data_IF_744394797496
#
_entry.id   IF_744394797496
#
_cell.length_a   1.000
_cell.length_b   1.000
_cell.length_c   1.000
_cell.angle_alpha   90.00
_cell.angle_beta   90.00
_cell.angle_gamma   90.00
#
_symmetry.space_group_name_H-M   'P 1'
#
loop_
_entity.id
_entity.type
_entity.pdbx_description
1 polymer ?
#
# COMPACT_ATOMS: atom_id res chain seq x y z
N UNK A 1 -6.70 -17.44 2.92
CA UNK A 1 -5.31 -17.53 2.96
C UNK A 1 -5.21 -18.90 4.54
N UNK A 2 -4.74 -19.73 4.23
CA UNK A 2 -4.92 -20.88 5.57
C UNK A 2 -4.29 -20.10 6.70
N UNK A 3 -4.55 -20.03 7.68
CA UNK A 3 -3.87 -19.60 9.17
C UNK A 3 -2.44 -20.25 9.00
N UNK A 4 -2.17 -21.32 9.23
CA UNK A 4 -0.80 -22.21 8.53
C UNK A 4 -0.12 -21.17 8.61
N UNK A 5 0.04 -20.81 7.06
CA UNK A 5 0.83 -19.75 6.30
C UNK A 5 0.95 -18.66 6.98
N UNK A 6 0.03 -18.16 7.04
CA UNK A 6 0.45 -16.62 7.97
C UNK A 6 1.10 -16.67 9.24
N UNK A 7 0.78 -17.79 9.78
CA UNK A 7 1.86 -17.89 11.16
C UNK A 7 2.96 -18.76 11.01
N UNK A 8 3.23 -19.47 10.00
CA UNK A 8 4.68 -19.64 9.65
C UNK A 8 5.30 -18.87 8.47
N UNK A 9 4.83 -17.42 8.38
CA UNK A 9 5.02 -16.15 7.70
C UNK A 9 6.07 -15.31 9.24
N UNK A 10 5.40 -15.35 10.04
CA UNK A 10 5.69 -14.99 10.95
C UNK A 10 6.18 -15.25 11.91
N UNK A 11 6.75 -16.32 12.23
CA UNK A 11 7.23 -17.24 13.43
C UNK A 11 6.82 -17.48 14.52
N UNK A 12 5.25 -17.42 14.27
CA UNK A 12 4.22 -18.01 15.14
C UNK A 12 3.26 -19.34 15.02
N UNK A 13 4.33 -20.79 15.32
CA UNK A 13 3.63 -21.31 15.53
C UNK A 13 3.03 -21.98 16.71
N UNK A 14 4.12 -21.32 17.57
CA UNK A 14 3.88 -21.45 18.74
C UNK A 14 2.45 -21.55 19.21
N UNK A 15 1.49 -21.86 20.39
CA UNK A 15 0.25 -22.18 20.47
C UNK A 15 0.44 -20.30 21.23
N UNK A 16 1.18 -19.98 22.35
CA UNK A 16 1.34 -18.56 22.70
C UNK A 16 1.18 -17.31 21.14
N UNK A 17 2.19 -18.08 20.48
CA UNK A 17 2.26 -17.16 19.01
C UNK A 17 0.92 -17.12 18.42
N UNK A 18 0.06 -18.20 18.12
CA UNK A 18 -1.06 -18.77 17.96
C UNK A 18 -2.28 -17.23 18.45
N UNK A 19 -2.08 -17.72 19.96
CA UNK A 19 -3.00 -16.60 20.42
C UNK A 19 -2.75 -14.97 20.19
N UNK A 20 -1.72 -14.41 20.41
CA UNK A 20 -1.10 -13.08 19.86
C UNK A 20 -1.28 -12.80 18.75
N UNK A 21 -1.47 -14.03 17.84
CA UNK A 21 -2.07 -13.35 16.60
C UNK A 21 -3.37 -13.11 16.20
N UNK A 22 -4.18 -13.85 16.87
CA UNK A 22 -5.59 -13.47 17.06
C UNK A 22 -5.93 -12.53 17.72
N UNK A 23 -5.34 -12.50 18.29
CA UNK A 23 -5.41 -11.02 19.24
C UNK A 23 -5.40 -9.67 18.44
N UNK A 24 -4.05 -9.96 17.62
CA UNK A 24 -3.25 -8.60 16.70
C UNK A 24 -4.38 -9.17 15.57
N UNK A 25 -5.12 -9.69 14.60
CA UNK A 25 -6.24 -10.14 14.23
C UNK A 25 -7.58 -9.32 14.99
N UNK A 26 -7.30 -9.22 15.55
CA UNK A 26 -9.44 -8.99 15.90
C UNK A 26 -8.70 -7.34 16.23
N UNK A 27 -7.59 -7.07 16.52
CA UNK A 27 -7.05 -5.47 16.96
C UNK A 27 -7.76 -4.57 15.20
N UNK A 28 -6.55 -5.67 14.38
CA UNK A 28 -7.00 -4.97 13.02
C UNK A 28 -8.23 -4.75 12.65
N UNK A 29 -9.00 -5.80 12.93
CA UNK A 29 -10.23 -5.89 12.54
C UNK A 29 -11.37 -4.70 12.61
N UNK A 30 -10.49 -4.49 14.33
CA UNK A 30 -11.49 -3.59 15.00
C UNK A 30 -11.37 -2.26 14.13
N UNK A 31 -9.79 -1.88 14.23
CA UNK A 31 -9.21 -0.65 13.72
C UNK A 31 -10.00 -0.48 12.11
N UNK A 32 -10.22 -1.46 11.03
CA UNK A 32 -10.30 -1.58 9.88
C UNK A 32 -11.97 -0.76 9.70
N UNK A 33 -12.87 -1.54 10.82
CA UNK A 33 -14.41 -0.58 11.00
C UNK A 33 -14.69 1.02 11.31
N UNK A 34 -13.25 1.26 12.63
CA UNK A 34 -13.37 2.58 13.06
C UNK A 34 -12.94 3.41 11.63
N UNK A 35 -11.60 2.92 11.33
CA UNK A 35 -11.07 3.90 9.85
C UNK A 35 -12.30 4.23 9.17
N UNK A 36 -13.46 2.96 8.87
CA UNK A 36 -14.53 2.94 7.48
C UNK A 36 -15.60 4.33 8.36
N UNK A 37 -15.72 4.19 9.86
CA UNK A 37 -16.67 5.50 9.80
C UNK A 37 -15.93 6.61 10.32
N UNK A 38 -15.02 6.67 10.69
CA UNK A 38 -14.54 7.99 11.39
C UNK A 38 -13.98 9.19 9.74
N UNK A 39 -14.72 10.35 10.48
CA UNK A 39 -15.20 11.23 9.48
C UNK A 39 -13.48 12.27 9.32
N UNK A 40 -12.31 11.87 10.38
CA UNK A 40 -11.70 12.90 11.26
C UNK A 40 -10.41 12.53 9.75
N UNK A 41 -9.69 13.42 9.29
CA UNK A 41 -8.68 12.51 7.92
C UNK A 41 -7.43 11.95 9.03
N UNK A 42 -6.89 12.87 9.91
CA UNK A 42 -6.11 12.46 10.37
C UNK A 42 -5.86 11.30 11.55
N UNK A 43 -7.13 10.58 12.18
CA UNK A 43 -7.27 9.69 12.71
C UNK A 43 -7.32 8.21 11.89
N UNK A 44 -7.46 8.84 10.62
CA UNK A 44 -7.43 7.57 9.84
C UNK A 44 -5.87 6.71 9.26
N UNK A 45 -4.69 8.05 9.48
CA UNK A 45 -3.71 8.13 9.29
C UNK A 45 -2.96 7.01 10.28
N UNK A 46 -3.46 7.41 11.71
CA UNK A 46 -2.89 7.15 12.84
C UNK A 46 -3.22 6.00 13.02
N UNK A 47 -4.60 5.37 12.94
CA UNK A 47 -5.18 4.08 12.96
C UNK A 47 -4.33 3.13 11.54
N UNK A 48 -4.42 3.71 10.70
CA UNK A 48 -3.67 2.92 9.92
C UNK A 48 -1.96 2.82 9.96
N UNK A 49 -1.56 3.20 10.86
CA UNK A 49 -0.32 3.22 11.53
C UNK A 49 -0.43 2.09 12.56
N UNK A 50 -1.55 2.07 13.36
CA UNK A 50 -1.67 1.10 14.31
C UNK A 50 -2.29 -0.55 13.74
N UNK A 51 -2.85 -0.39 12.35
CA UNK A 51 -2.70 -1.80 11.72
C UNK A 51 -1.54 -2.08 11.71
N UNK A 52 -0.54 -1.56 11.69
CA UNK A 52 1.33 -2.06 11.29
C UNK A 52 1.48 -1.54 9.85
N UNK A 53 0.76 -0.69 8.84
CA UNK A 53 1.51 -0.06 7.90
C UNK A 53 2.50 0.99 8.13
N UNK A 54 3.53 1.00 7.46
CA UNK A 54 4.65 1.82 7.72
C UNK A 54 4.50 3.46 6.72
N UNK A 55 3.66 4.20 7.28
CA UNK A 55 3.72 5.22 6.81
C UNK A 55 4.77 6.50 7.57
N UNK A 56 5.08 7.33 6.74
CA UNK A 56 5.89 8.56 6.98
C UNK A 56 5.00 9.87 7.41
N UNK A 57 5.87 10.79 7.70
CA UNK A 57 5.09 12.14 8.38
C UNK A 57 4.56 12.72 6.79
N UNK A 58 3.31 13.62 7.46
CA UNK A 58 2.79 14.54 6.09
C UNK A 58 1.69 13.40 5.37
N UNK A 59 1.50 12.48 5.50
CA UNK A 59 0.60 11.29 4.64
C UNK A 59 -0.81 11.24 4.78
N UNK A 60 -1.85 11.78 3.90
CA UNK A 60 -2.73 11.92 3.85
C UNK A 60 -3.53 10.42 3.24
N UNK A 61 -4.42 9.86 3.76
CA UNK A 61 -5.04 8.63 3.68
C UNK A 61 -7.00 9.34 2.96
N UNK A 62 -6.95 8.79 2.22
CA UNK A 62 -8.34 8.85 1.61
C UNK A 62 -9.69 8.55 2.33
N UNK A 63 -10.81 8.27 1.77
CA UNK A 63 -11.93 7.55 2.50
C UNK A 63 -11.95 6.11 1.80
N UNK A 64 -12.32 5.13 2.40
CA UNK A 64 -12.32 3.54 2.19
C UNK A 64 -11.49 3.36 1.31
N UNK A 65 -10.13 3.91 1.62
CA UNK A 65 -9.02 2.91 1.12
C UNK A 65 -8.17 1.77 1.65
N UNK A 66 -8.50 1.10 0.89
CA UNK A 66 -8.15 -0.75 1.27
C UNK A 66 -6.85 -0.93 1.42
N UNK A 67 -6.06 -1.44 2.41
CA UNK A 67 -4.59 -1.78 2.21
C UNK A 67 -4.94 -3.28 2.68
N UNK A 68 -3.74 -4.09 2.63
CA UNK A 68 -3.62 -5.62 2.91
C UNK A 68 -4.07 -5.65 4.12
N UNK A 69 -5.06 -7.01 4.33
CA UNK A 69 -5.67 -6.99 5.91
C UNK A 69 -4.63 -8.04 6.50
N UNK A 70 -3.89 -8.73 5.88
CA UNK A 70 -3.37 -9.97 6.55
C UNK A 70 -1.94 -9.26 6.70
N UNK A 71 -1.15 -8.85 6.11
CA UNK A 71 -0.04 -8.56 5.81
C UNK A 71 0.45 -6.46 5.42
N UNK A 72 -0.26 -5.89 6.28
CA UNK A 72 -0.37 -4.52 6.24
C UNK A 72 0.95 -3.99 6.81
N UNK A 73 2.07 -4.68 7.43
CA UNK A 73 3.07 -4.69 8.04
C UNK A 73 4.24 -4.46 6.56
N UNK A 74 3.74 -5.29 5.23
CA UNK A 74 4.49 -5.40 4.18
C UNK A 74 4.48 -4.06 3.01
N UNK A 75 3.38 -2.96 3.69
CA UNK A 75 3.49 -1.92 3.35
C UNK A 75 3.96 -1.09 3.50
N UNK A 76 4.61 -0.03 2.44
CA UNK A 76 5.51 1.06 3.12
C UNK A 76 4.94 2.64 2.24
N UNK A 77 4.52 3.72 2.77
CA UNK A 77 4.41 4.93 2.71
C UNK A 77 5.46 5.97 2.62
N UNK A 78 5.98 6.66 2.15
CA UNK A 78 6.69 7.45 2.49
C UNK A 78 6.38 9.58 2.99
N UNK A 79 6.59 10.05 3.20
CA UNK A 79 6.75 11.46 4.02
C UNK A 79 5.89 11.80 2.66
N UNK A 80 4.98 12.81 3.16
CA UNK A 80 4.38 13.74 2.39
C UNK A 80 3.58 13.29 1.17
N UNK A 81 3.07 11.71 1.05
CA UNK A 81 2.37 11.06 -0.34
C UNK A 81 0.70 11.34 -0.08
N UNK A 82 0.21 11.76 -0.56
CA UNK A 82 -1.26 11.28 -0.80
C UNK A 82 -1.92 10.30 -1.56
N UNK A 83 -2.74 9.38 -0.82
CA UNK A 83 -3.49 8.08 -0.99
C UNK A 83 -5.24 9.00 -1.43
N UNK A 84 -5.53 8.70 -2.32
CA UNK A 84 -6.93 9.07 -2.98
C UNK A 84 -7.99 8.18 -2.30
N UNK A 85 -9.17 8.31 -2.34
CA UNK A 85 -10.15 7.41 -1.84
C UNK A 85 -10.94 6.40 -2.47
N UNK A 86 -10.77 5.43 -2.27
CA UNK A 86 -11.14 3.93 -2.90
C UNK A 86 -9.75 3.20 -3.44
N UNK A 87 -8.80 3.98 -2.98
CA UNK A 87 -7.39 2.99 -3.71
C UNK A 87 -7.11 1.49 -3.01
N UNK A 88 -6.80 0.88 -3.62
CA UNK A 88 -6.55 -0.76 -2.91
C UNK A 88 -5.06 -0.77 -3.23
N UNK A 89 -4.40 -1.20 -2.27
CA UNK A 89 -3.13 -1.02 -2.38
C UNK A 89 -2.54 -3.01 -1.14
N UNK A 90 -1.79 -3.71 -1.85
CA UNK A 90 -1.80 -5.11 -1.49
C UNK A 90 -0.58 -5.53 -1.45
N UNK A 91 -0.02 -6.46 -0.89
CA UNK A 91 0.91 -6.73 -0.24
C UNK A 91 1.19 -8.54 -0.21
N UNK A 92 -0.18 -9.11 -0.93
CA UNK A 92 -0.33 -10.83 -0.81
C UNK A 92 -0.73 -10.77 -2.42
N UNK A 93 -0.82 -12.17 -2.85
CA UNK A 93 -1.77 -12.77 -3.27
C UNK A 93 -2.39 -14.17 -2.97
N UNK A 94 -3.81 -14.13 -2.77
CA UNK A 94 -4.32 -15.24 -2.69
C UNK A 94 -4.68 -16.20 -3.83
N UNK A 95 -3.96 -17.44 -3.51
CA UNK A 95 -3.88 -18.06 -4.65
C UNK A 95 -4.96 -19.27 -4.38
N UNK A 96 -6.00 -20.06 -5.33
CA UNK A 96 -6.74 -21.09 -4.59
C UNK A 96 -5.76 -22.36 -4.22
N UNK A 97 -6.17 -22.97 -2.95
CA UNK A 97 -5.27 -23.99 -2.47
C UNK A 97 -4.64 -25.40 -3.28
N UNK A 98 -6.04 -25.77 -3.60
CA UNK A 98 -5.95 -26.98 -4.21
C UNK A 98 -5.95 -26.80 -5.87
N UNK A 99 -5.61 -26.13 -6.62
CA UNK A 99 -5.61 -25.88 -8.05
C UNK A 99 -3.61 -26.46 -8.66
N UNK A 100 -4.10 -26.73 -9.57
CA UNK A 100 -3.19 -26.38 -10.71
C UNK A 100 -2.01 -25.10 -10.93
N UNK A 101 -3.17 -23.81 -10.42
CA UNK A 101 -2.84 -22.18 -10.62
C UNK A 101 -1.77 -22.54 -9.04
N UNK A 102 -1.56 -22.86 -8.71
CA UNK A 102 -0.80 -22.59 -7.11
C UNK A 102 0.48 -23.10 -7.34
N UNK A 103 1.29 -24.04 -8.87
CA UNK A 103 2.35 -24.48 -9.02
C UNK A 103 2.74 -23.57 -9.99
N UNK A 104 2.01 -22.92 -11.03
CA UNK A 104 1.86 -21.61 -12.03
C UNK A 104 2.20 -20.51 -11.44
N UNK A 105 1.59 -20.44 -10.73
CA UNK A 105 1.47 -18.64 -9.30
C UNK A 105 1.53 -19.13 -7.89
N UNK A 106 2.80 -19.49 -7.51
CA UNK A 106 3.55 -20.06 -5.82
C UNK A 106 2.97 -18.52 -5.30
N UNK A 107 2.10 -18.72 -4.39
CA UNK A 107 1.86 -17.56 -2.94
C UNK A 107 2.82 -16.61 -2.51
N UNK A 108 3.02 -15.38 -3.11
CA UNK A 108 3.83 -14.52 -2.89
C UNK A 108 3.54 -13.36 -2.19
N UNK A 109 4.18 -12.93 -0.47
CA UNK A 109 3.90 -12.22 0.12
C UNK A 109 5.07 -11.01 -0.33
N UNK A 110 4.66 -9.67 -0.87
CA UNK A 110 6.08 -8.90 -1.54
C UNK A 110 5.82 -7.44 -0.56
N UNK A 111 7.14 -6.77 -0.83
CA UNK A 111 6.37 -5.89 -0.42
C UNK A 111 6.17 -4.52 -1.02
N UNK A 112 5.33 -3.83 -0.78
CA UNK A 112 5.17 -2.64 -1.77
C UNK A 112 5.13 -1.44 -1.04
N UNK A 113 5.93 -0.31 -1.73
CA UNK A 113 6.55 -0.02 -1.49
C UNK A 113 5.68 1.49 -2.33
N UNK A 114 5.10 3.05 -1.54
CA UNK A 114 4.86 4.13 -2.41
C UNK A 114 6.44 4.96 -2.00
N UNK A 115 6.82 6.04 -2.79
CA UNK A 115 8.31 6.94 -2.15
C UNK A 115 7.79 8.26 -1.71
N UNK A 116 8.23 9.11 -1.88
CA UNK A 116 7.84 10.18 -1.15
C UNK A 116 7.37 11.31 -1.99
N UNK A 117 6.32 11.68 -1.30
CA UNK A 117 5.32 13.07 -2.09
C UNK A 117 4.59 12.39 -3.60
N UNK A 118 4.56 11.39 -3.09
CA UNK A 118 3.84 10.43 -4.41
C UNK A 118 2.31 10.71 -4.31
N UNK A 119 1.63 10.90 -5.49
CA UNK A 119 0.19 11.41 -5.73
C UNK A 119 -0.49 10.32 -5.97
N UNK A 120 -1.53 9.60 -5.27
CA UNK A 120 -1.82 8.24 -5.45
C UNK A 120 -3.77 8.98 -6.07
N UNK A 121 -4.05 8.70 -7.06
CA UNK A 121 -5.53 9.10 -7.41
C UNK A 121 -6.20 8.28 -7.13
N UNK A 122 -7.87 8.63 -6.79
CA UNK A 122 -9.00 7.85 -6.13
C UNK A 122 -9.15 6.66 -7.49
N UNK A 123 -9.53 5.47 -6.81
CA UNK A 123 -10.22 4.17 -7.33
C UNK A 123 -8.07 3.71 -8.15
N UNK A 124 -7.16 3.83 -7.90
CA UNK A 124 -5.81 3.14 -8.19
C UNK A 124 -6.02 1.73 -7.52
N UNK A 125 -5.88 0.95 -8.20
CA UNK A 125 -5.18 -0.41 -7.12
C UNK A 125 -3.86 -0.45 -7.78
N UNK A 126 -2.98 -1.06 -6.55
CA UNK A 126 -1.28 -1.15 -6.62
C UNK A 126 -1.18 -2.72 -6.37
N UNK A 127 -0.99 -3.71 -7.17
CA UNK A 127 -0.32 -5.11 -6.56
C UNK A 127 0.63 -5.48 -6.04
N UNK A 128 0.69 -6.55 -5.30
CA UNK A 128 1.94 -6.64 -4.39
C UNK A 128 3.40 -6.82 -5.27
N UNK A 129 4.47 -6.16 -4.23
CA UNK A 129 5.48 -6.28 -4.94
C UNK A 129 5.96 -4.96 -5.66
N UNK A 130 5.16 -4.11 -5.63
CA UNK A 130 5.41 -2.81 -6.86
C UNK A 130 6.11 -1.88 -5.64
N UNK A 131 7.12 -1.03 -6.49
CA UNK A 131 7.58 0.23 -5.99
C UNK A 131 7.38 1.52 -7.08
N UNK A 132 6.66 2.01 -6.32
CA UNK A 132 6.27 3.50 -6.62
C UNK A 132 7.30 4.56 -6.29
N UNK A 133 7.90 5.35 -7.16
CA UNK A 133 9.04 6.24 -6.81
C UNK A 133 8.63 7.30 -6.56
N UNK A 134 9.93 8.30 -5.81
CA UNK A 134 9.75 9.55 -5.17
C UNK A 134 8.63 10.56 -6.20
N UNK A 135 7.60 11.48 -5.88
CA UNK A 135 6.85 12.34 -6.74
C UNK A 135 6.49 11.74 -8.12
N UNK A 136 5.69 10.51 -8.15
CA UNK A 136 5.26 10.04 -8.98
C UNK A 136 3.53 10.59 -8.65
N UNK A 137 3.06 10.21 -10.13
CA UNK A 137 1.98 10.41 -9.97
C UNK A 137 1.01 9.53 -10.51
N UNK A 138 0.22 8.85 -9.95
CA UNK A 138 -0.77 7.57 -10.49
C UNK A 138 -2.14 7.73 -10.98
N UNK A 139 -2.64 7.87 -11.62
CA UNK A 139 -3.52 8.52 -12.39
C UNK A 139 -5.11 7.68 -11.70
N UNK A 140 -6.20 8.68 -11.84
CA UNK A 140 -7.44 8.03 -11.34
C UNK A 140 -7.65 6.79 -12.41
N UNK A 141 -8.28 5.43 -11.44
CA UNK A 141 -8.68 4.28 -12.16
C UNK A 141 -7.69 3.45 -12.47
N UNK A 142 -6.49 3.68 -12.15
CA UNK A 142 -5.29 2.96 -12.96
C UNK A 142 -4.77 1.99 -11.98
N UNK A 143 -4.47 0.74 -12.79
CA UNK A 143 -4.23 -0.10 -12.39
C UNK A 143 -2.28 -0.52 -12.81
N UNK A 144 -1.78 -0.45 -11.44
CA UNK A 144 -0.23 -0.69 -11.25
C UNK A 144 0.59 -1.87 -10.82
N UNK A 145 1.08 -2.53 -12.23
CA UNK A 145 1.73 -4.35 -12.28
C UNK A 145 2.92 -4.25 -12.14
N UNK A 146 3.58 -3.04 -12.24
CA UNK A 146 5.09 -3.07 -12.58
C UNK A 146 5.27 -1.56 -11.59
N UNK A 147 6.72 -1.69 -11.36
CA UNK A 147 7.51 -0.69 -10.69
C UNK A 147 7.36 0.85 -11.46
N UNK A 148 7.16 1.66 -10.50
CA UNK A 148 7.03 3.38 -11.48
C UNK A 148 8.15 4.03 -11.30
N UNK A 149 8.83 4.79 -12.15
CA UNK A 149 9.84 5.62 -11.73
C UNK A 149 9.47 6.70 -10.87
N UNK A 150 10.40 7.28 -10.49
CA UNK A 150 9.79 8.70 -9.79
C UNK A 150 9.77 10.00 -10.58
N UNK A 151 9.49 10.93 -10.07
CA UNK A 151 8.91 11.87 -11.16
C UNK A 151 8.36 11.28 -12.31
N UNK A 152 7.12 10.77 -12.71
CA UNK A 152 6.64 10.41 -13.76
C UNK A 152 5.10 10.33 -13.29
N UNK A 153 4.18 10.26 -14.67
CA UNK A 153 2.39 10.19 -14.60
C UNK A 153 2.48 9.10 -15.20
N UNK A 154 1.82 8.22 -14.63
CA UNK A 154 1.09 6.51 -15.16
C UNK A 154 -0.42 6.69 -15.02
N UNK A 155 -0.90 6.14 -16.22
CA UNK A 155 -2.22 5.60 -16.51
C UNK A 155 -2.94 4.58 -16.95
N UNK A 156 -3.78 4.28 -16.62
CA UNK A 156 -4.44 3.30 -17.84
C UNK A 156 -4.53 1.70 -16.80
N UNK A 157 -5.51 0.85 -17.36
CA UNK A 157 -4.84 -0.60 -17.44
C UNK A 157 -4.60 -1.53 -18.29
N UNK A 158 -3.46 -2.04 -17.70
CA UNK A 158 -2.08 -1.67 -16.62
C UNK A 158 -1.34 -0.46 -16.85
N UNK A 159 -1.18 0.14 -16.15
CA UNK A 159 -0.56 1.57 -16.31
C UNK A 159 0.55 1.81 -16.61
N UNK A 160 0.85 2.52 -17.76
CA UNK A 160 1.81 2.81 -18.19
C UNK A 160 1.96 4.33 -17.77
N UNK A 161 3.45 4.69 -18.22
CA UNK A 161 3.94 6.17 -18.14
C UNK A 161 3.42 7.00 -19.23
N UNK A 162 2.57 8.15 -18.99
CA UNK A 162 2.17 8.92 -20.19
C UNK A 162 2.62 10.31 -20.07
N UNK A 163 3.41 10.58 -19.02
CA UNK A 163 4.28 12.25 -18.75
C UNK A 163 5.71 11.81 -17.70
N UNK A 164 6.66 12.54 -18.25
CA UNK A 164 7.82 12.69 -17.54
C UNK A 164 7.83 14.36 -16.90
N UNK A 165 8.17 14.35 -15.20
CA UNK A 165 7.93 15.40 -14.56
C UNK A 165 9.10 16.41 -14.55
N UNK A 166 10.33 15.64 -14.83
CA UNK A 166 11.29 15.83 -14.71
C UNK A 166 11.95 17.51 -15.12
N UNK A 167 11.20 17.55 -16.79
CA UNK A 167 11.20 19.03 -16.96
C UNK A 167 10.44 20.17 -16.09
N UNK A 168 9.68 19.79 -15.60
CA UNK A 168 8.80 20.78 -14.83
C UNK A 168 9.20 20.91 -13.72
N UNK A 169 9.99 20.01 -13.06
CA UNK A 169 9.85 20.23 -11.62
C UNK A 169 11.23 20.71 -11.66
N UNK A 170 12.20 20.78 -12.67
CA UNK A 170 13.54 21.39 -12.20
C UNK A 170 13.57 22.66 -11.44
N UNK A 171 12.89 23.88 -12.13
CA UNK A 171 12.76 25.05 -11.67
C UNK A 171 12.45 24.96 -10.20
N UNK A 172 11.33 24.17 -9.43
CA UNK A 172 11.12 24.32 -8.44
C UNK A 172 12.49 23.70 -7.58
N UNK A 173 12.96 22.57 -7.44
CA UNK A 173 14.27 21.73 -7.32
C UNK A 173 15.35 22.83 -6.88
N UNK A 174 15.69 23.83 -8.13
CA UNK A 174 16.47 24.69 -7.81
C UNK A 174 16.17 25.62 -6.78
N UNK A 175 15.10 26.26 -6.93
CA UNK A 175 14.54 27.47 -5.50
C UNK A 175 14.40 26.82 -4.41
N UNK A 176 14.30 25.24 -4.07
CA UNK A 176 14.76 24.99 -2.94
C UNK A 176 15.75 24.60 -2.22
N UNK A 177 17.03 24.66 -3.49
CA UNK A 177 18.46 24.58 -3.08
C UNK A 177 19.18 25.53 -2.48
N UNK A 178 18.37 26.71 -2.94
CA UNK A 178 19.02 28.55 -2.65
C UNK A 178 18.38 28.83 -0.80
N UNK A 179 17.38 27.91 -0.49
CA UNK A 179 17.23 28.61 0.80
C UNK A 179 17.46 27.50 1.74
#
# INVERSE_FOLDING_TARGET
MPAKEVLQFYGLDSFFGKIWYAIKFLWRFFLDKLIFITPVKSWRTVMQRWRGINIGKGVYIGHEVIFDRVFADQIYIGDNSSIGDRAIITAHANIPSDTILKKLYPRSIKKTVIGKGVWIMPNVTIIPGVTIGDEAVVATGSVVTKDVPPRVVVAGVPAKIVKDLNSLLEPFDKDNQAN
#
